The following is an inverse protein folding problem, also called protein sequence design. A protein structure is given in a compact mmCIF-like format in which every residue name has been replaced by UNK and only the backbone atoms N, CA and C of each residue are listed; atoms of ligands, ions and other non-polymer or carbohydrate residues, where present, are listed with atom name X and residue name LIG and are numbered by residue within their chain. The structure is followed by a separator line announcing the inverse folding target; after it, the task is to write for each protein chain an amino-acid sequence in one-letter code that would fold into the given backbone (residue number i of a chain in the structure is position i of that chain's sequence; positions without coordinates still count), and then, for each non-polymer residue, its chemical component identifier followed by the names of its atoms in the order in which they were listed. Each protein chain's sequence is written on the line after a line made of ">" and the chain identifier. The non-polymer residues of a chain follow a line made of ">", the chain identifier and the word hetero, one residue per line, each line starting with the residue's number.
data_IF_399766423864
#
_entry.id   IF_399766423864
#
_cell.length_a   1.000
_cell.length_b   1.000
_cell.length_c   1.000
_cell.angle_alpha   90.00
_cell.angle_beta   90.00
_cell.angle_gamma   90.00
#
_symmetry.space_group_name_H-M   'P 1'
#
loop_
_entity.id
_entity.type
_entity.pdbx_description
1 polymer ?
#
# COMPACT_ATOMS: atom_id res chain seq x y z
N UNK A 1 53.72 6.77 -19.51
CA UNK A 1 52.60 7.52 -19.26
C UNK A 1 51.34 6.41 -19.93
N UNK A 2 50.64 6.18 -18.04
CA UNK A 2 49.60 5.84 -17.97
C UNK A 2 48.65 6.46 -18.20
N UNK A 3 47.65 5.51 -19.15
CA UNK A 3 46.24 6.37 -19.70
C UNK A 3 45.03 5.79 -18.31
N UNK A 4 45.12 6.94 -17.79
CA UNK A 4 43.64 6.98 -16.71
C UNK A 4 42.76 7.24 -18.14
N UNK A 5 41.88 5.86 -17.19
CA UNK A 5 40.06 6.04 -18.16
C UNK A 5 39.07 7.57 -17.05
N UNK A 6 39.03 7.99 -17.60
CA UNK A 6 37.65 8.77 -17.28
C UNK A 6 36.62 8.08 -16.82
N UNK A 7 36.43 8.28 -15.39
CA UNK A 7 35.14 7.91 -14.75
C UNK A 7 33.76 8.88 -15.23
N UNK A 8 33.36 8.57 -16.34
CA UNK A 8 32.21 8.94 -17.04
C UNK A 8 31.03 8.62 -15.78
N UNK A 9 30.79 9.73 -15.11
CA UNK A 9 29.34 9.72 -14.65
C UNK A 9 28.34 8.79 -14.74
N UNK A 10 27.93 7.91 -14.44
CA UNK A 10 26.77 6.52 -14.01
C UNK A 10 25.88 8.15 -13.70
N UNK A 11 25.00 8.51 -14.50
CA UNK A 11 23.14 8.86 -13.95
C UNK A 11 22.71 7.62 -13.42
N UNK A 12 22.72 7.96 -12.53
CA UNK A 12 21.67 7.53 -11.44
C UNK A 12 20.19 6.79 -12.67
N UNK A 13 20.33 5.54 -12.58
CA UNK A 13 19.22 4.83 -12.85
C UNK A 13 18.08 4.85 -12.17
N UNK A 14 17.03 5.95 -12.80
CA UNK A 14 15.84 5.83 -12.26
C UNK A 14 15.17 4.25 -11.63
N UNK A 15 14.70 4.34 -11.10
CA UNK A 15 13.80 3.17 -11.36
C UNK A 15 13.97 1.60 -11.26
N UNK A 16 15.23 1.13 -10.40
CA UNK A 16 15.50 -0.24 -10.06
C UNK A 16 13.77 -0.36 -9.39
N UNK A 17 12.88 -1.52 -9.75
CA UNK A 17 12.40 -2.27 -9.24
C UNK A 17 12.79 -3.24 -7.71
N UNK A 18 12.48 -2.00 -6.41
CA UNK A 18 13.27 -3.00 -5.26
C UNK A 18 12.95 -4.45 -5.09
N UNK A 19 13.74 -5.38 -5.38
CA UNK A 19 13.38 -7.25 -5.15
C UNK A 19 12.12 -6.59 -3.48
N UNK A 20 11.29 -7.38 -3.49
CA UNK A 20 10.46 -7.79 -2.67
C UNK A 20 11.03 -9.52 -2.21
N UNK A 21 10.96 -9.17 -0.47
CA UNK A 21 10.83 -10.56 -0.72
C UNK A 21 10.04 -11.11 0.89
N UNK A 22 9.85 -12.62 0.74
CA UNK A 22 8.71 -12.66 2.14
C UNK A 22 9.34 -13.62 2.78
N UNK A 23 9.57 -13.64 3.79
CA UNK A 23 9.97 -14.52 5.03
C UNK A 23 8.87 -14.55 6.21
N UNK A 24 8.79 -16.25 6.13
CA UNK A 24 7.76 -16.72 6.69
C UNK A 24 8.37 -17.56 7.82
N UNK A 25 7.98 -17.56 9.41
CA UNK A 25 8.02 -18.43 10.25
C UNK A 25 6.78 -19.23 10.92
N UNK A 26 7.06 -19.93 12.04
CA UNK A 26 5.87 -20.20 12.41
C UNK A 26 6.08 -20.84 14.19
N UNK A 27 4.81 -20.67 15.08
CA UNK A 27 4.93 -21.43 16.21
C UNK A 27 3.73 -22.38 16.62
N UNK A 28 4.57 -23.99 16.46
CA UNK A 28 3.73 -25.05 17.28
C UNK A 28 3.30 -25.09 18.45
N UNK A 29 2.24 -26.04 18.59
CA UNK A 29 1.99 -26.59 19.72
C UNK A 29 1.69 -25.73 20.88
N UNK A 30 1.06 -24.26 20.21
CA UNK A 30 0.78 -23.37 21.08
C UNK A 30 -0.80 -23.47 21.93
N UNK A 31 -0.80 -24.01 23.38
CA UNK A 31 -1.68 -24.23 24.18
C UNK A 31 -1.83 -22.95 24.58
N UNK A 32 -1.37 -21.38 24.58
CA UNK A 32 -1.63 -20.35 24.90
C UNK A 32 -2.23 -19.57 24.16
N UNK A 33 -3.89 -19.30 24.00
CA UNK A 33 -4.96 -18.67 23.19
C UNK A 33 -5.05 -16.73 23.60
N UNK A 34 -3.75 -16.42 24.66
CA UNK A 34 -3.68 -14.98 25.15
C UNK A 34 -2.41 -14.52 24.45
N UNK A 35 -1.42 -15.70 23.43
CA UNK A 35 -0.32 -15.17 22.89
C UNK A 35 -0.54 -14.16 21.59
N UNK A 36 -1.67 -14.96 20.62
CA UNK A 36 -1.91 -14.12 19.53
C UNK A 36 -2.86 -12.48 19.99
N UNK A 37 -3.59 -12.54 21.17
CA UNK A 37 -4.07 -11.29 21.66
C UNK A 37 -3.07 -10.33 21.48
N UNK A 38 -1.78 -11.07 22.47
CA UNK A 38 -0.72 -9.36 22.82
C UNK A 38 -0.04 -9.13 21.85
N UNK A 39 0.25 -10.54 20.58
CA UNK A 39 1.06 -9.82 19.62
C UNK A 39 0.31 -9.02 18.75
N UNK A 40 -0.84 -9.13 18.33
CA UNK A 40 -1.60 -8.25 17.92
C UNK A 40 -2.10 -6.84 18.36
N UNK A 41 -2.48 -6.53 19.43
CA UNK A 41 -2.58 -5.39 20.20
C UNK A 41 -1.15 -4.64 20.08
N UNK A 42 -0.31 -5.25 20.71
CA UNK A 42 1.23 -4.65 20.05
C UNK A 42 1.29 -4.27 19.15
N UNK A 43 1.24 -5.24 17.88
CA UNK A 43 1.69 -4.46 16.30
C UNK A 43 0.36 -3.65 16.04
N UNK A 44 -0.83 -3.73 16.25
CA UNK A 44 -1.75 -2.59 16.09
C UNK A 44 -1.82 -1.12 16.82
N UNK A 45 -0.93 -1.40 17.55
CA UNK A 45 -0.40 -0.13 18.52
C UNK A 45 0.52 0.62 17.66
N UNK A 46 1.24 0.02 16.48
CA UNK A 46 2.05 0.94 15.85
C UNK A 46 1.65 0.81 14.76
N UNK A 47 1.13 -0.45 13.89
CA UNK A 47 1.09 -0.06 13.11
C UNK A 47 -0.55 -0.30 12.19
N UNK A 48 -0.95 0.36 10.92
CA UNK A 48 -2.28 0.49 10.74
C UNK A 48 -2.93 -1.38 10.33
N UNK A 49 -3.86 -1.94 11.15
CA UNK A 49 -4.26 -2.84 10.71
C UNK A 49 -5.43 -3.51 9.70
N UNK A 50 -4.83 -4.24 8.85
CA UNK A 50 -6.48 -4.79 8.24
C UNK A 50 -6.49 -5.98 9.14
N UNK A 51 -8.10 -6.56 9.11
CA UNK A 51 -8.37 -7.72 9.74
C UNK A 51 -9.02 -8.69 9.14
N UNK A 52 -8.90 -9.74 8.24
CA UNK A 52 -9.63 -10.99 8.01
C UNK A 52 -9.88 -12.08 9.00
N UNK A 53 -11.16 -12.83 9.09
CA UNK A 53 -11.23 -13.98 9.69
C UNK A 53 -10.19 -14.98 9.80
N UNK A 54 -9.48 -15.20 10.49
CA UNK A 54 -8.10 -15.70 11.42
C UNK A 54 -7.01 -15.43 10.69
N UNK A 55 -6.88 -14.02 10.35
CA UNK A 55 -5.55 -13.34 10.23
C UNK A 55 -5.92 -11.91 10.56
N UNK A 56 -4.25 -11.42 11.01
CA UNK A 56 -4.46 -9.28 11.29
C UNK A 56 -2.94 -8.87 10.28
N UNK A 57 -3.13 -8.30 9.47
CA UNK A 57 -2.43 -7.95 8.51
C UNK A 57 -1.38 -6.15 8.73
N UNK A 58 -0.68 -5.96 8.98
CA UNK A 58 -0.19 -4.71 9.76
C UNK A 58 0.27 -4.40 8.58
N UNK A 59 0.37 -3.20 8.14
CA UNK A 59 1.01 -2.10 7.35
C UNK A 59 2.33 -1.37 7.58
N UNK A 60 3.59 -1.54 7.25
CA UNK A 60 4.78 -1.25 7.94
C UNK A 60 4.89 -0.15 7.12
N UNK A 61 4.49 0.09 5.76
CA UNK A 61 4.81 0.96 5.05
C UNK A 61 5.68 0.44 3.71
N UNK A 62 5.53 1.47 2.67
CA UNK A 62 6.07 0.95 1.35
C UNK A 62 5.93 -0.63 0.78
N UNK A 63 4.81 -0.75 1.16
CA UNK A 63 4.21 -1.94 0.39
C UNK A 63 4.54 -3.26 1.50
N UNK A 64 5.32 -3.25 2.43
CA UNK A 64 6.01 -4.23 3.59
C UNK A 64 4.72 -4.51 4.26
N UNK A 65 4.42 -5.55 4.67
CA UNK A 65 3.58 -6.10 5.37
C UNK A 65 3.89 -7.27 6.35
N UNK A 66 3.44 -7.02 7.83
CA UNK A 66 3.40 -8.30 8.58
C UNK A 66 2.57 -8.72 8.69
N UNK A 67 1.90 -10.20 8.68
CA UNK A 67 0.65 -10.89 8.92
C UNK A 67 1.06 -11.78 10.17
N UNK A 68 0.16 -11.46 10.65
CA UNK A 68 -0.34 -12.34 12.02
C UNK A 68 -1.21 -13.73 11.78
N UNK A 69 -0.87 -14.57 11.43
CA UNK A 69 -2.28 -15.84 11.14
C UNK A 69 -2.63 -16.76 12.41
N UNK A 70 -3.84 -17.12 12.58
CA UNK A 70 -4.07 -17.66 13.86
C UNK A 70 -4.84 -19.31 13.29
N UNK A 71 -3.72 -20.07 13.17
CA UNK A 71 -4.06 -21.50 13.19
C UNK A 71 -4.94 -22.22 14.25
N UNK A 72 -5.01 -23.67 14.39
CA UNK A 72 -5.90 -24.25 15.42
C UNK A 72 -4.90 -23.89 16.67
N UNK A 73 -3.69 -24.56 16.54
CA UNK A 73 -2.42 -25.11 17.25
C UNK A 73 -1.33 -24.01 17.10
N UNK A 74 -1.50 -23.19 16.26
CA UNK A 74 -0.42 -22.81 15.94
C UNK A 74 -0.80 -21.10 15.77
N UNK A 75 0.46 -20.39 15.21
CA UNK A 75 1.18 -18.72 14.68
C UNK A 75 1.83 -19.27 13.22
N UNK A 76 1.42 -18.37 12.64
CA UNK A 76 2.65 -18.08 11.67
C UNK A 76 2.87 -16.92 11.57
N UNK A 77 3.91 -15.80 10.96
CA UNK A 77 4.26 -15.46 10.73
C UNK A 77 4.82 -14.83 9.42
N UNK A 78 4.29 -13.75 8.68
CA UNK A 78 4.76 -13.82 7.48
C UNK A 78 5.23 -12.10 6.74
N UNK A 79 6.18 -11.99 6.76
CA UNK A 79 7.03 -10.22 6.44
C UNK A 79 7.18 -10.43 5.36
N UNK A 80 6.56 -9.40 4.40
CA UNK A 80 6.35 -9.06 2.98
C UNK A 80 7.56 -7.72 3.16
N UNK A 81 8.46 -7.96 2.73
CA UNK A 81 9.73 -5.99 2.86
C UNK A 81 10.34 -6.38 1.38
N UNK A 82 10.97 -5.31 1.29
CA UNK A 82 11.73 -4.31 0.41
C UNK A 82 13.62 -3.80 1.25
N UNK A 83 12.47 -3.48 2.22
CA UNK A 83 13.79 -3.12 3.03
C UNK A 83 14.16 -3.42 4.34
N UNK A 84 15.62 -4.24 4.60
CA UNK A 84 15.97 -5.19 5.49
C UNK A 84 15.99 -4.51 7.24
N UNK A 85 15.85 -3.51 7.54
CA UNK A 85 15.35 -2.75 8.78
C UNK A 85 14.44 -3.00 9.17
N UNK A 86 13.02 -3.05 8.09
CA UNK A 86 11.63 -2.90 8.89
C UNK A 86 11.68 -4.73 9.01
N UNK A 87 12.16 -5.77 7.89
CA UNK A 87 12.19 -7.08 8.91
C UNK A 87 13.27 -7.24 10.39
N UNK A 88 14.07 -6.51 10.34
CA UNK A 88 14.51 -6.58 11.46
C UNK A 88 13.94 -6.56 12.45
N UNK A 89 13.10 -5.00 12.52
CA UNK A 89 12.80 -4.74 13.65
C UNK A 89 11.43 -5.34 13.77
N UNK A 90 10.78 -6.17 13.20
CA UNK A 90 9.45 -6.73 13.08
C UNK A 90 10.10 -8.16 14.09
N UNK A 91 11.02 -8.63 13.15
CA UNK A 91 11.59 -9.92 13.38
C UNK A 91 11.97 -9.63 15.54
N UNK A 92 12.99 -8.82 15.70
CA UNK A 92 13.41 -8.61 17.11
C UNK A 92 12.40 -8.33 18.04
N UNK A 93 10.93 -7.51 17.76
CA UNK A 93 9.99 -7.34 18.55
C UNK A 93 9.06 -9.17 18.48
N UNK A 94 8.89 -9.38 17.76
CA UNK A 94 8.50 -10.70 17.50
C UNK A 94 9.61 -12.02 18.81
N UNK A 95 10.78 -12.14 18.18
CA UNK A 95 11.84 -13.03 18.84
C UNK A 95 11.73 -12.36 20.32
N UNK A 96 11.22 -10.67 20.91
CA UNK A 96 11.34 -10.85 22.22
C UNK A 96 10.03 -11.48 22.79
N UNK A 97 9.14 -11.39 22.37
CA UNK A 97 7.83 -11.48 22.28
C UNK A 97 7.46 -13.29 22.40
N UNK A 98 8.22 -13.88 21.82
CA UNK A 98 7.81 -15.06 21.25
C UNK A 98 8.88 -16.13 22.25
N UNK A 99 9.95 -15.73 23.11
CA UNK A 99 11.06 -16.24 23.62
C UNK A 99 10.49 -17.57 24.60
N UNK A 100 9.48 -17.61 25.28
CA UNK A 100 9.03 -18.39 25.78
C UNK A 100 8.77 -19.76 25.19
N UNK A 101 7.94 -19.43 23.58
CA UNK A 101 7.37 -20.86 23.32
C UNK A 101 8.50 -21.12 22.15
N UNK A 102 9.65 -19.91 22.06
CA UNK A 102 10.70 -20.45 20.74
C UNK A 102 12.08 -20.02 21.30
N UNK A 103 12.86 -20.99 22.21
CA UNK A 103 13.95 -20.61 22.90
C UNK A 103 15.24 -20.11 22.09
N UNK A 104 15.07 -20.90 20.83
CA UNK A 104 16.37 -20.80 20.04
C UNK A 104 16.03 -19.33 19.30
N UNK A 105 14.80 -18.78 18.98
CA UNK A 105 14.29 -17.65 18.47
C UNK A 105 13.29 -18.42 16.99
N UNK A 106 12.90 -17.64 16.25
CA UNK A 106 12.19 -18.22 15.14
C UNK A 106 12.92 -18.64 14.20
N UNK A 107 12.66 -19.74 13.36
CA UNK A 107 13.14 -19.89 12.00
C UNK A 107 12.42 -19.31 10.83
N UNK A 108 13.16 -18.59 10.73
CA UNK A 108 12.62 -17.77 8.99
C UNK A 108 13.15 -18.71 7.61
N UNK A 109 12.15 -18.89 7.25
CA UNK A 109 12.19 -18.82 5.81
C UNK A 109 12.40 -17.94 4.88
N UNK A 110 12.90 -17.65 3.96
CA UNK A 110 12.89 -16.93 2.99
C UNK A 110 13.20 -16.70 2.00
N UNK A 111 11.44 -16.46 0.82
CA UNK A 111 11.88 -16.80 -0.97
C UNK A 111 11.63 -14.85 -1.51
N UNK A 112 12.01 -14.95 -2.42
CA UNK A 112 12.00 -14.15 -3.41
C UNK A 112 10.90 -13.89 -4.07
N UNK A 113 10.11 -12.61 -3.99
CA UNK A 113 8.73 -12.30 -4.37
C UNK A 113 8.71 -11.02 -5.33
N UNK A 114 7.87 -11.59 -6.96
CA UNK A 114 7.46 -10.64 -7.52
C UNK A 114 6.74 -9.10 -7.09
N UNK A 115 6.99 -8.16 -7.32
CA UNK A 115 6.06 -7.01 -7.12
C UNK A 115 5.04 -6.87 -7.55
N UNK A 116 3.93 -6.41 -7.23
CA UNK A 116 2.83 -6.22 -7.67
C UNK A 116 3.02 -4.93 -8.86
N UNK A 117 2.11 -4.94 -9.77
CA UNK A 117 2.54 -3.84 -10.80
C UNK A 117 1.90 -2.85 -10.32
N UNK A 118 2.40 -1.49 -10.46
CA UNK A 118 2.18 -0.32 -9.13
C UNK A 118 1.00 0.27 -10.04
N UNK A 119 -0.13 0.08 -10.32
CA UNK A 119 -1.10 0.91 -10.85
C UNK A 119 -0.93 2.65 -10.30
N UNK A 120 -1.06 2.72 -8.61
CA UNK A 120 -0.78 3.81 -8.49
C UNK A 120 0.96 3.61 -7.82
N UNK A 121 1.30 4.97 -7.60
CA UNK A 121 2.60 4.81 -6.73
C UNK A 121 2.64 4.92 -5.63
N UNK A 122 2.28 3.88 -5.62
CA UNK A 122 1.98 3.17 -3.77
C UNK A 122 2.71 1.89 -3.94
N UNK A 123 2.77 1.31 -2.70
CA UNK A 123 2.67 2.29 -1.35
C UNK A 123 3.65 3.29 -1.28
N UNK A 124 3.20 4.18 -0.32
CA UNK A 124 3.92 5.16 -0.11
C UNK A 124 5.10 5.15 1.64
N UNK A 125 6.12 6.04 1.49
CA UNK A 125 6.47 6.38 3.33
C UNK A 125 5.72 6.53 4.07
N UNK A 126 5.53 6.15 5.09
CA UNK A 126 4.90 6.46 5.94
C UNK A 126 5.37 7.76 6.82
N UNK A 127 6.51 8.19 7.16
CA UNK A 127 6.55 9.31 7.75
C UNK A 127 6.91 10.87 6.41
N UNK A 128 6.24 10.46 5.23
CA UNK A 128 6.33 11.36 3.99
C UNK A 128 6.20 12.85 4.86
N UNK A 129 7.01 13.70 4.41
CA UNK A 129 6.55 15.22 5.18
C UNK A 129 5.47 15.88 4.15
N UNK A 130 5.50 15.49 2.95
CA UNK A 130 4.53 16.68 2.08
C UNK A 130 3.34 16.12 2.49
N UNK A 131 2.27 17.85 2.04
CA UNK A 131 0.95 17.91 2.13
C UNK A 131 0.06 16.32 1.47
N UNK A 132 -0.90 16.31 2.06
CA UNK A 132 -1.73 15.00 1.35
C UNK A 132 -1.90 15.77 0.13
N UNK A 133 -2.15 16.62 -0.40
CA UNK A 133 -2.77 17.21 -1.57
C UNK A 133 -1.62 16.79 -2.53
N UNK A 134 -0.36 17.25 -2.42
CA UNK A 134 1.26 16.80 -3.05
C UNK A 134 1.06 15.41 -3.21
N UNK A 135 0.94 14.50 -1.82
CA UNK A 135 1.31 13.13 -1.99
C UNK A 135 0.49 12.21 -3.01
N UNK A 136 -0.63 12.70 -2.74
CA UNK A 136 -1.98 12.46 -3.75
C UNK A 136 -1.99 12.78 -5.33
N UNK A 137 -1.02 13.65 -5.24
CA UNK A 137 -0.95 14.13 -6.99
C UNK A 137 0.34 12.84 -7.34
N UNK A 138 1.55 13.00 -6.41
CA UNK A 138 2.17 12.02 -7.05
C UNK A 138 1.99 10.31 -6.95
N UNK A 139 1.22 9.99 -6.16
CA UNK A 139 0.34 8.56 -6.29
C UNK A 139 -0.83 8.28 -7.23
N UNK A 140 -1.14 9.21 -8.08
CA UNK A 140 -2.02 8.81 -8.93
C UNK A 140 -1.46 9.41 -10.21
N UNK A 141 0.59 9.99 -10.46
CA UNK A 141 0.89 10.47 -11.20
C UNK A 141 0.22 11.82 -12.06
N UNK A 142 -0.16 12.49 -11.78
CA UNK A 142 -0.47 13.84 -11.89
C UNK A 142 0.53 15.11 -11.66
N UNK A 143 1.63 14.88 -10.99
CA UNK A 143 2.69 15.59 -11.39
C UNK A 143 4.03 15.62 -12.72
N UNK A 144 3.74 14.19 -12.68
CA UNK A 144 4.47 13.98 -14.10
C UNK A 144 4.46 15.22 -15.41
N UNK A 145 5.38 15.57 -15.73
CA UNK A 145 5.44 16.75 -17.20
C UNK A 145 5.28 16.09 -18.54
N UNK A 146 5.11 14.73 -18.27
CA UNK A 146 4.80 13.66 -19.27
C UNK A 146 3.22 13.30 -19.22
N UNK A 147 2.46 13.99 -19.98
CA UNK A 147 0.99 14.54 -20.02
C UNK A 147 0.26 12.97 -20.89
N UNK A 148 1.26 12.79 -21.63
CA UNK A 148 0.61 11.21 -22.57
C UNK A 148 0.99 10.07 -21.83
N UNK A 149 1.96 10.30 -20.96
CA UNK A 149 2.20 8.72 -20.21
C UNK A 149 0.85 9.09 -19.01
N UNK A 150 0.93 10.17 -18.34
CA UNK A 150 0.07 10.37 -17.44
C UNK A 150 -2.11 9.62 -17.90
N UNK A 151 -2.06 9.93 -19.31
CA UNK A 151 -3.38 9.56 -19.68
C UNK A 151 -3.20 8.04 -20.02
N UNK A 152 -2.40 7.46 -20.35
CA UNK A 152 -2.14 6.09 -20.07
C UNK A 152 -1.83 5.22 -19.03
N UNK A 153 -2.00 5.34 -18.18
CA UNK A 153 -1.84 5.39 -16.20
C UNK A 153 -3.15 5.36 -15.95
N UNK A 154 -4.27 6.04 -16.43
CA UNK A 154 -5.18 6.65 -15.80
C UNK A 154 -6.21 5.50 -16.62
N UNK A 155 -5.82 5.31 -17.89
CA UNK A 155 -6.81 4.21 -18.93
C UNK A 155 -6.33 2.99 -18.07
N UNK A 156 -4.63 3.21 -17.59
CA UNK A 156 -4.44 1.11 -17.35
C UNK A 156 -5.53 1.53 -15.69
N UNK A 157 -5.27 2.51 -15.26
CA UNK A 157 -6.03 2.29 -13.55
C UNK A 157 -7.52 2.31 -13.62
N UNK A 158 -8.33 2.73 -14.66
CA UNK A 158 -9.75 2.19 -15.12
C UNK A 158 -9.81 0.62 -15.52
N UNK A 159 -9.11 0.51 -16.39
CA UNK A 159 -9.38 -1.18 -16.93
C UNK A 159 -9.04 -2.18 -15.47
N UNK A 160 -8.26 -1.55 -14.96
CA UNK A 160 -7.65 -2.82 -13.96
C UNK A 160 -8.66 -2.71 -12.79
N UNK A 161 -9.32 -1.38 -12.15
CA UNK A 161 -9.93 -1.34 -11.09
C UNK A 161 -11.54 -1.27 -11.54
N UNK A 162 -12.16 -1.21 -12.50
CA UNK A 162 -13.13 -1.24 -12.90
C UNK A 162 -13.45 -2.25 -14.87
N UNK A 163 -13.16 -3.45 -13.81
CA UNK A 163 -13.19 -4.53 -14.93
C UNK A 163 -14.01 -4.87 -15.61
N UNK A 164 -15.68 -4.81 -14.82
CA UNK A 164 -16.69 -4.90 -15.44
C UNK A 164 -17.86 -3.85 -15.15
N UNK A 165 -17.05 -2.80 -15.88
CA UNK A 165 -17.64 -1.51 -15.71
C UNK A 165 -18.07 -0.71 -13.92
N UNK A 166 -19.16 0.72 -14.15
CA UNK A 166 -18.54 1.45 -13.19
C UNK A 166 -18.45 1.32 -11.75
N UNK A 167 -18.64 -0.38 -11.07
CA UNK A 167 -19.25 -0.36 -9.57
C UNK A 167 -17.56 -0.99 -9.72
N UNK A 168 -17.11 -0.92 -8.21
CA UNK A 168 -15.76 -1.40 -7.36
C UNK A 168 -16.43 -2.33 -6.74
N UNK A 169 -17.52 -3.30 -6.89
CA UNK A 169 -17.89 -4.40 -6.46
C UNK A 169 -18.89 -5.76 -7.55
N UNK A 170 -18.57 -7.03 -7.71
CA UNK A 170 -19.83 -8.08 -7.93
C UNK A 170 -18.44 -8.70 -8.97
N UNK A 171 -17.63 -8.47 -9.64
CA UNK A 171 -16.53 -9.03 -10.28
C UNK A 171 -15.18 -9.48 -9.42
N UNK A 172 -14.34 -10.60 -9.80
CA UNK A 172 -12.85 -10.96 -9.68
C UNK A 172 -12.16 -9.69 -9.58
N UNK A 173 -12.01 -9.02 -8.92
CA UNK A 173 -10.79 -8.05 -9.00
C UNK A 173 -9.58 -8.72 -9.60
N UNK A 174 -8.56 -8.39 -9.97
CA UNK A 174 -7.08 -8.38 -10.16
C UNK A 174 -6.43 -8.00 -8.81
N UNK A 175 -5.60 -9.36 -8.26
CA UNK A 175 -4.61 -9.30 -7.40
C UNK A 175 -4.03 -7.45 -7.43
N UNK A 176 -3.80 -7.22 -8.52
CA UNK A 176 -2.93 -5.48 -8.63
C UNK A 176 -4.00 -4.68 -8.04
N UNK A 177 -5.47 -4.43 -8.44
CA UNK A 177 -6.31 -3.76 -8.35
C UNK A 177 -6.45 -3.60 -6.50
N UNK A 178 -6.64 -5.27 -6.12
CA UNK A 178 -7.09 -5.15 -4.79
C UNK A 178 -5.77 -4.88 -3.97
N UNK A 179 -4.44 -4.83 -4.30
CA UNK A 179 -3.37 -4.54 -3.69
C UNK A 179 -3.21 -2.76 -3.68
N UNK A 180 -3.84 -2.21 -4.59
CA UNK A 180 -3.59 -0.85 -4.76
C UNK A 180 -4.40 0.01 -4.42
N UNK A 181 -6.07 -0.85 -3.44
CA UNK A 181 -7.19 -0.55 -3.29
C UNK A 181 -6.75 -0.43 -1.48
N UNK A 182 -5.76 -1.58 -0.67
CA UNK A 182 -5.26 -1.71 0.30
C UNK A 182 -4.33 -0.79 0.84
N UNK A 183 -2.95 -0.73 -0.56
CA UNK A 183 -2.17 0.31 -0.42
C UNK A 183 -2.55 1.54 0.05
N UNK A 184 -3.63 2.06 -0.56
CA UNK A 184 -3.93 3.01 -0.48
C UNK A 184 -4.95 3.25 0.83
N UNK A 185 -5.95 2.38 1.19
CA UNK A 185 -6.55 2.62 2.77
C UNK A 185 -6.10 2.72 3.79
N UNK A 186 -4.36 1.88 3.52
CA UNK A 186 -2.96 1.53 4.07
C UNK A 186 -2.57 3.54 4.63
N UNK A 187 -2.52 4.20 3.50
CA UNK A 187 -2.09 5.64 3.41
C UNK A 187 -2.56 6.38 4.11
N UNK A 188 -4.12 6.45 3.57
CA UNK A 188 -5.31 7.27 4.22
C UNK A 188 -5.75 6.87 5.54
N UNK A 189 -5.87 5.54 6.29
CA UNK A 189 -5.10 5.44 7.68
C UNK A 189 -4.33 6.43 8.93
N UNK A 190 -3.20 6.02 8.14
CA UNK A 190 -1.79 6.66 8.53
C UNK A 190 -2.00 8.44 8.35
N UNK A 191 -2.48 9.03 7.43
CA UNK A 191 -2.46 10.29 7.76
C UNK A 191 -3.70 10.61 8.99
N UNK A 192 -4.43 9.85 8.70
CA UNK A 192 -5.45 9.81 10.08
C UNK A 192 -5.19 9.81 11.29
N UNK A 193 -4.21 8.87 11.59
CA UNK A 193 -3.07 8.39 12.93
C UNK A 193 -2.42 9.46 13.18
N UNK A 194 -1.64 10.12 11.95
CA UNK A 194 -0.93 11.48 12.20
C UNK A 194 -1.63 12.64 12.25
N UNK A 195 -3.25 12.61 12.15
CA UNK A 195 -4.17 13.52 12.80
C UNK A 195 -3.71 14.63 11.70
N UNK A 196 -3.21 14.36 10.40
CA UNK A 196 -3.69 15.09 9.17
C UNK A 196 -4.61 15.11 8.56
N UNK A 197 -5.56 14.09 8.04
CA UNK A 197 -6.56 13.81 7.65
C UNK A 197 -7.36 13.55 9.18
N UNK A 198 -8.94 13.78 8.55
CA UNK A 198 -10.39 12.78 9.46
C UNK A 198 -10.46 11.75 8.91
N UNK A 199 -10.31 10.12 8.97
CA UNK A 199 -10.81 9.69 7.59
C UNK A 199 -11.41 8.08 9.12
N UNK A 200 -12.24 8.19 9.03
CA UNK A 200 -13.41 7.00 10.36
C UNK A 200 -13.02 5.95 9.75
N UNK A 201 -13.17 5.79 8.05
CA UNK A 201 -12.99 4.57 7.29
C UNK A 201 -12.45 3.95 6.12
N UNK A 202 -10.89 4.08 6.30
CA UNK A 202 -10.09 4.34 5.76
C UNK A 202 -10.32 3.26 3.87
N UNK A 203 -10.87 2.42 4.29
CA UNK A 203 -11.25 1.42 2.82
C UNK A 203 -12.45 2.00 2.17
N UNK A 204 -13.64 2.66 3.14
CA UNK A 204 -14.24 3.36 2.27
C UNK A 204 -13.86 4.70 1.40
N UNK A 205 -12.76 5.49 2.78
CA UNK A 205 -12.45 6.09 1.52
C UNK A 205 -11.81 6.11 0.34
N UNK A 206 -10.67 5.21 0.85
CA UNK A 206 -10.42 4.92 -0.70
C UNK A 206 -11.10 4.29 -1.22
N UNK A 207 -11.85 3.74 -1.11
CA UNK A 207 -13.39 3.32 -2.36
C UNK A 207 -13.58 4.85 -3.18
N UNK A 208 -14.54 5.70 -1.92
CA UNK A 208 -14.71 6.84 -2.27
C UNK A 208 -13.63 7.52 -3.23
N UNK A 209 -12.70 7.87 -3.21
CA UNK A 209 -11.33 8.63 -3.65
C UNK A 209 -11.41 8.06 -4.68
N UNK A 210 -11.36 6.79 -5.04
CA UNK A 210 -11.15 6.16 -6.52
C UNK A 210 -12.39 5.88 -7.69
N UNK A 211 -13.48 6.16 -6.65
CA UNK A 211 -14.88 6.46 -7.72
C UNK A 211 -14.97 8.00 -8.08
N UNK A 212 -14.62 8.72 -6.91
CA UNK A 212 -14.29 10.07 -7.40
C UNK A 212 -13.52 10.15 -8.77
N UNK A 213 -12.33 9.78 -8.95
CA UNK A 213 -11.09 10.16 -10.18
C UNK A 213 -11.64 9.63 -11.26
N UNK A 214 -12.08 8.13 -11.21
CA UNK A 214 -12.57 7.44 -12.04
C UNK A 214 -13.87 6.35 -12.46
N UNK A 215 -14.37 6.28 -11.43
CA UNK A 215 -16.21 6.19 -11.86
C UNK A 215 -16.59 6.59 -12.80
N UNK A 216 -16.81 8.06 -12.76
CA UNK A 216 -17.59 8.33 -13.97
C UNK A 216 -16.76 8.44 -15.22
N UNK A 217 -15.69 8.37 -15.58
CA UNK A 217 -14.77 7.63 -16.76
C UNK A 217 -14.79 6.24 -17.00
N UNK A 218 -15.11 5.33 -16.28
CA UNK A 218 -15.39 4.06 -16.30
C UNK A 218 -17.17 3.71 -16.96
N UNK A 219 -17.56 4.74 -16.05
CA UNK A 219 -19.13 4.68 -17.11
C UNK A 219 -18.85 5.83 -18.59
N UNK A 220 -17.82 5.93 -18.80
CA UNK A 220 -18.12 6.96 -20.57
C UNK A 220 -17.61 6.07 -21.34
N UNK A 221 -16.63 5.50 -20.97
CA UNK A 221 -15.59 4.25 -21.24
C UNK A 221 -16.44 2.93 -21.65
N UNK A 222 -17.47 2.92 -20.70
CA UNK A 222 -18.33 1.40 -20.95
C UNK A 222 -19.18 1.94 -21.95
N UNK A 223 -20.00 3.32 -21.86
CA UNK A 223 -20.98 3.73 -23.36
C UNK A 223 -20.07 3.88 -24.66
N UNK A 224 -19.00 3.98 -24.80
CA UNK A 224 -18.47 3.98 -26.00
C UNK A 224 -18.18 5.65 -26.10
N UNK A 225 -18.18 6.50 -25.18
CA UNK A 225 -17.87 8.16 -25.22
C UNK A 225 -16.56 8.33 -25.30
N UNK A 226 -15.56 7.78 -24.89
CA UNK A 226 -14.11 8.41 -25.02
C UNK A 226 -14.23 8.83 -23.68
N UNK A 227 -12.57 9.21 -23.15
CA UNK A 227 -11.92 9.77 -22.12
C UNK A 227 -12.68 11.50 -22.68
N UNK A 228 -12.74 12.50 -21.66
CA UNK A 228 -12.02 13.95 -22.54
C UNK A 228 -10.65 14.35 -22.79
N UNK A 229 -10.82 15.35 -23.62
CA UNK A 229 -9.30 16.00 -23.50
C UNK A 229 -8.50 15.83 -22.41
N UNK A 230 -6.94 15.15 -23.06
CA UNK A 230 -6.05 15.66 -21.53
C UNK A 230 -6.14 16.58 -20.83
N UNK A 231 -5.90 17.57 -21.10
CA UNK A 231 -6.44 18.79 -19.94
C UNK A 231 -7.34 18.77 -18.87
N UNK A 232 -8.15 18.47 -19.27
CA UNK A 232 -9.91 18.44 -19.08
C UNK A 232 -9.72 17.17 -17.72
N UNK A 233 -9.06 15.87 -18.40
CA UNK A 233 -9.60 14.42 -17.67
C UNK A 233 -8.23 14.97 -16.60
N UNK A 234 -6.76 15.76 -16.32
CA UNK A 234 -5.51 16.02 -15.66
C UNK A 234 -6.59 16.87 -14.55
N UNK A 235 -7.24 17.91 -15.17
CA UNK A 235 -7.85 19.16 -14.37
C UNK A 235 -8.98 18.75 -13.39
N UNK A 236 -9.77 17.99 -13.69
CA UNK A 236 -10.75 17.06 -13.08
C UNK A 236 -10.31 16.04 -12.28
N UNK A 237 -9.44 15.33 -12.44
CA UNK A 237 -8.39 14.81 -11.27
C UNK A 237 -7.93 15.05 -10.21
N UNK A 238 -7.38 16.31 -10.25
CA UNK A 238 -6.92 17.71 -9.67
C UNK A 238 -7.65 17.74 -8.63
N UNK A 239 -8.72 18.40 -9.06
CA UNK A 239 -10.05 19.07 -8.08
C UNK A 239 -10.64 17.48 -8.17
N UNK A 240 -10.81 16.82 -8.25
CA UNK A 240 -11.15 15.91 -6.97
C UNK A 240 -10.59 15.21 -5.93
N UNK A 241 -9.05 15.53 -5.99
CA UNK A 241 -8.31 15.57 -5.18
C UNK A 241 -8.21 16.13 -4.05
N UNK A 242 -8.38 17.68 -4.65
CA UNK A 242 -8.29 18.73 -4.03
C UNK A 242 -9.88 18.98 -3.01
N UNK A 243 -11.43 18.08 -3.57
CA UNK A 243 -12.56 17.97 -2.79
C UNK A 243 -12.61 17.10 -2.05
N UNK A 244 -11.49 16.28 -2.14
CA UNK A 244 -11.37 14.87 -1.47
C UNK A 244 -10.59 15.77 0.06
N UNK A 245 -9.37 15.90 -0.41
CA UNK A 245 -8.68 16.28 0.65
C UNK A 245 -9.12 17.42 1.69
N UNK A 246 -10.03 18.68 0.91
CA UNK A 246 -10.75 19.24 2.00
C UNK A 246 -11.78 18.50 2.69
N UNK A 247 -12.43 17.72 2.19
CA UNK A 247 -13.46 16.62 2.73
C UNK A 247 -13.31 16.06 4.04
N UNK A 248 -11.87 15.69 3.88
CA UNK A 248 -11.21 15.18 5.02
C UNK A 248 -10.33 15.89 6.07
N UNK A 249 -9.86 17.17 5.84
CA UNK A 249 -9.55 17.95 6.69
C UNK A 249 -10.44 17.54 7.95
N UNK A 250 -9.19 17.79 8.71
CA UNK A 250 -9.59 18.00 9.94
C UNK A 250 -9.83 19.28 10.72
N UNK A 251 -11.00 19.27 11.49
CA UNK A 251 -11.49 20.92 11.45
C UNK A 251 -11.18 21.06 13.03
N UNK A 252 -10.67 22.13 12.91
CA UNK A 252 -10.16 22.03 14.55
C UNK A 252 -11.71 22.59 15.09
N UNK A 253 -12.25 21.98 16.41
CA UNK A 253 -13.76 22.57 17.03
C UNK A 253 -13.26 23.21 18.04
#
# INVERSE_FOLDING_TARGET
>A
MLREPSYGGLAEQDGAERAMYRSIASLTDLNNPRLYKALHDHFAAVYPVSAKTGASEFHLGGGQTFRLHRGLNDLSFEITYSDISRFAAVTRSLNSRTKKYAKDGLQWSTSRVASPRQLLALPRPLDEPRAPEDVLMSIFHLDLNDSAETERRITTCIAALYPSGPRLGGGQQSNDAQATMSNLADWLSFQDVRQILQVDDAGHAATMLISMMFGGFASRMSAGEGLPDRASLIGYMKSCIQLFVRGCRRHDA
#
